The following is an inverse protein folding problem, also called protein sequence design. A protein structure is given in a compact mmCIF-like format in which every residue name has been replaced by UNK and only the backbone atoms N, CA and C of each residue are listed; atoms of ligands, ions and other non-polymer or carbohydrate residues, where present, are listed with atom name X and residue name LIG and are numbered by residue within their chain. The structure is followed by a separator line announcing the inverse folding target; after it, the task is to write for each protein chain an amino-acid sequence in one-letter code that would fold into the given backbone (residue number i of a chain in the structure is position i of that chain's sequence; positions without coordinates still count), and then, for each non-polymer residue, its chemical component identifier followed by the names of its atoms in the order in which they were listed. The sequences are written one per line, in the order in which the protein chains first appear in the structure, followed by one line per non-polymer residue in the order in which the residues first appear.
data_IF_671737305178
#
_entry.id   IF_671737305178
#
_cell.length_a   1.000
_cell.length_b   1.000
_cell.length_c   1.000
_cell.angle_alpha   90.00
_cell.angle_beta   90.00
_cell.angle_gamma   90.00
#
_symmetry.space_group_name_H-M   'P 1'
#
loop_
_entity.id
_entity.type
_entity.pdbx_description
1 polymer ?
#
# COMPACT_ATOMS: atom_id res chain seq x y z
N UNK A 1 -3.24 21.45 -0.89
CA UNK A 1 -4.56 21.21 -0.62
C UNK A 1 -4.07 22.73 0.28
N UNK A 2 -4.84 23.70 0.79
CA UNK A 2 -4.27 24.65 1.29
C UNK A 2 -4.56 24.85 2.89
N UNK A 3 -3.18 25.00 3.44
CA UNK A 3 -3.23 24.51 5.03
C UNK A 3 -4.27 25.24 5.76
N UNK A 4 -4.62 26.67 5.43
CA UNK A 4 -5.83 27.18 5.72
C UNK A 4 -7.27 27.06 5.72
N UNK A 5 -7.29 25.77 5.01
CA UNK A 5 -9.11 25.15 4.55
C UNK A 5 -9.76 24.71 5.82
N UNK A 6 -8.48 23.87 6.19
CA UNK A 6 -9.41 23.08 7.70
C UNK A 6 -9.82 23.70 8.89
N UNK A 7 -8.85 24.95 8.61
CA UNK A 7 -9.22 25.64 10.19
C UNK A 7 -10.75 26.92 9.76
N UNK A 8 -10.56 26.96 8.38
CA UNK A 8 -12.13 27.72 7.91
C UNK A 8 -13.08 26.89 8.16
N UNK A 9 -12.92 25.38 7.53
CA UNK A 9 -13.93 24.46 7.60
C UNK A 9 -14.90 24.76 8.88
N UNK A 10 -13.76 24.04 9.72
CA UNK A 10 -14.13 24.05 11.46
C UNK A 10 -14.79 25.16 11.82
N UNK A 11 -14.62 26.35 11.32
CA UNK A 11 -15.59 27.51 11.68
C UNK A 11 -17.29 27.26 11.24
N UNK A 12 -16.92 27.31 9.72
CA UNK A 12 -18.24 26.70 9.21
C UNK A 12 -19.27 25.69 9.53
N UNK A 13 -19.11 24.32 9.89
CA UNK A 13 -19.34 23.19 10.21
C UNK A 13 -19.60 23.48 11.80
N UNK A 14 -18.79 24.49 12.88
CA UNK A 14 -18.75 24.62 14.47
C UNK A 14 -18.59 22.96 14.59
N UNK A 15 -17.58 22.91 14.29
CA UNK A 15 -16.60 21.49 14.83
C UNK A 15 -15.06 21.76 14.79
N UNK A 16 -14.59 20.93 15.75
CA UNK A 16 -12.78 20.82 15.99
C UNK A 16 -12.08 20.53 14.97
N UNK A 17 -11.11 21.40 14.62
CA UNK A 17 -9.87 21.68 13.76
C UNK A 17 -9.71 20.00 12.62
N UNK A 18 -9.36 18.89 13.87
CA UNK A 18 -9.52 17.88 13.61
C UNK A 18 -10.61 17.15 12.72
N UNK A 19 -11.67 17.41 13.33
CA UNK A 19 -12.88 17.05 12.27
C UNK A 19 -13.20 17.50 10.93
N UNK A 20 -12.69 18.82 10.85
CA UNK A 20 -12.69 19.52 9.98
C UNK A 20 -11.34 19.41 8.46
N UNK A 21 -10.16 18.86 9.32
CA UNK A 21 -9.54 17.85 8.12
C UNK A 21 -9.88 16.80 7.85
N UNK A 22 -10.28 15.92 8.35
CA UNK A 22 -11.06 15.07 8.43
C UNK A 22 -12.46 14.69 7.16
N UNK A 23 -13.33 15.90 7.48
CA UNK A 23 -14.00 16.15 6.23
C UNK A 23 -13.24 17.01 5.25
N UNK A 24 -12.29 17.69 5.16
CA UNK A 24 -11.95 18.12 4.03
C UNK A 24 -11.20 16.89 3.44
N UNK A 25 -10.73 15.94 3.51
CA UNK A 25 -9.93 14.87 3.28
C UNK A 25 -10.90 13.59 2.47
N UNK A 26 -11.73 13.34 3.57
CA UNK A 26 -12.87 12.69 2.80
C UNK A 26 -13.57 12.88 1.75
N UNK A 27 -13.95 14.97 1.43
CA UNK A 27 -14.92 15.80 0.34
C UNK A 27 -13.70 15.74 -1.01
N UNK A 28 -12.34 15.50 -0.43
CA UNK A 28 -11.55 15.34 -1.58
C UNK A 28 -11.42 14.21 -2.09
N UNK A 29 -11.27 13.00 -1.49
CA UNK A 29 -11.64 11.02 -1.73
C UNK A 29 -12.78 11.20 -2.47
N UNK A 30 -13.76 11.81 -2.09
CA UNK A 30 -15.16 11.55 -2.83
C UNK A 30 -14.91 12.03 -4.14
N UNK A 31 -14.65 13.17 -4.31
CA UNK A 31 -14.25 14.38 -5.66
C UNK A 31 -13.00 13.52 -6.80
N UNK A 32 -12.06 13.38 -5.96
CA UNK A 32 -10.82 12.39 -6.72
C UNK A 32 -10.68 11.14 -7.25
N UNK A 33 -11.41 10.33 -6.33
CA UNK A 33 -10.65 9.19 -6.25
C UNK A 33 -12.33 8.26 -6.38
N UNK A 34 -13.53 8.52 -5.71
CA UNK A 34 -14.67 7.71 -6.13
C UNK A 34 -15.64 8.45 -5.92
N UNK A 35 -15.86 8.61 -7.92
CA UNK A 35 -17.17 9.85 -8.37
C UNK A 35 -18.27 8.72 -8.25
N UNK A 36 -18.29 7.54 -8.52
CA UNK A 36 -19.25 6.46 -8.20
C UNK A 36 -19.69 6.63 -7.54
N UNK A 37 -19.18 6.21 -6.74
CA UNK A 37 -19.89 6.57 -4.38
C UNK A 37 -20.48 7.94 -4.56
N UNK A 38 -19.98 9.08 -4.78
CA UNK A 38 -20.50 10.63 -4.84
C UNK A 38 -21.83 10.30 -5.85
N UNK A 39 -21.74 9.87 -7.12
CA UNK A 39 -23.19 9.94 -7.33
C UNK A 39 -24.24 9.16 -7.30
N UNK A 40 -23.74 7.69 -6.20
CA UNK A 40 -24.56 7.17 -5.82
C UNK A 40 -25.25 7.60 -4.54
N UNK A 41 -24.49 8.81 -3.73
CA UNK A 41 -25.05 9.08 -2.06
C UNK A 41 -26.40 10.50 -3.25
N UNK A 42 -25.63 11.35 -4.38
CA UNK A 42 -26.54 12.00 -4.82
C UNK A 42 -27.87 12.09 -5.51
N UNK A 43 -28.09 10.54 -5.86
CA UNK A 43 -28.94 9.82 -6.41
C UNK A 43 -29.77 9.12 -5.52
N UNK A 44 -29.64 9.36 -4.23
CA UNK A 44 -29.88 8.43 -2.37
C UNK A 44 -30.15 7.08 -2.96
N UNK A 45 -29.24 6.27 -4.12
CA UNK A 45 -28.83 4.66 -3.67
C UNK A 45 -27.81 4.77 -2.76
N UNK A 46 -27.08 5.28 -2.08
CA UNK A 46 -26.13 4.75 -0.95
C UNK A 46 -26.16 6.05 -0.16
N UNK A 47 -26.17 5.77 1.52
CA UNK A 47 -26.27 6.42 2.44
C UNK A 47 -24.58 7.03 2.73
N UNK A 48 -24.57 7.96 3.50
CA UNK A 48 -23.30 8.91 4.45
C UNK A 48 -22.34 8.02 4.95
N UNK A 49 -23.41 6.87 5.93
CA UNK A 49 -22.26 6.02 6.96
C UNK A 49 -21.13 5.09 5.60
N UNK A 50 -21.77 4.30 4.84
CA UNK A 50 -21.50 3.48 4.19
C UNK A 50 -20.62 4.14 2.70
N UNK A 51 -21.05 5.28 2.54
CA UNK A 51 -19.74 6.67 1.51
C UNK A 51 -18.50 6.45 2.53
N UNK A 52 -18.70 7.16 3.63
CA UNK A 52 -17.74 7.46 4.48
C UNK A 52 -16.84 6.21 4.74
N UNK A 53 -17.47 5.15 4.91
CA UNK A 53 -16.38 3.70 5.10
C UNK A 53 -15.31 3.74 3.76
N UNK A 54 -16.20 3.51 2.72
CA UNK A 54 -15.66 3.60 1.39
C UNK A 54 -14.30 4.63 1.22
N UNK A 55 -14.57 5.80 1.10
CA UNK A 55 -13.62 7.32 1.66
C UNK A 55 -12.53 6.89 2.70
N UNK A 56 -12.73 6.45 3.74
CA UNK A 56 -11.62 6.02 5.20
C UNK A 56 -10.90 4.78 4.68
N UNK A 57 -11.28 4.31 4.01
CA UNK A 57 -10.79 2.83 3.37
C UNK A 57 -10.01 2.93 2.07
N UNK A 58 -9.85 3.89 1.00
CA UNK A 58 -9.65 4.25 0.15
C UNK A 58 -8.41 5.79 0.09
N UNK A 59 -8.94 6.01 0.85
CA UNK A 59 -8.23 7.28 1.36
C UNK A 59 -6.41 7.36 0.53
N UNK A 60 -5.66 6.86 0.92
CA UNK A 60 -4.50 6.22 0.52
C UNK A 60 -4.17 5.46 -0.30
N UNK A 61 -5.31 5.42 -0.99
CA UNK A 61 -5.54 4.46 -2.23
C UNK A 61 -5.24 4.83 -3.87
N UNK A 62 -4.78 4.57 -4.89
CA UNK A 62 -4.60 5.35 -6.21
C UNK A 62 -5.73 5.75 -6.98
N UNK A 63 -6.20 6.72 -7.69
CA UNK A 63 -7.60 6.81 -8.30
C UNK A 63 -7.94 6.12 -8.91
N UNK A 64 -6.91 5.38 -9.77
CA UNK A 64 -7.66 4.26 -10.51
C UNK A 64 -8.13 3.00 -9.82
N UNK A 65 -7.10 2.48 -8.77
CA UNK A 65 -7.78 1.33 -7.87
C UNK A 65 -8.97 1.46 -7.09
N UNK A 66 -8.79 2.79 -6.44
CA UNK A 66 -10.36 3.19 -6.03
C UNK A 66 -11.52 3.38 -6.84
N UNK A 67 -11.52 3.87 -8.37
CA UNK A 67 -12.41 3.53 -9.52
C UNK A 67 -12.74 1.81 -9.65
N UNK A 68 -11.85 1.08 -9.63
CA UNK A 68 -12.00 -0.59 -9.87
C UNK A 68 -12.38 -1.03 -8.66
N UNK A 69 -12.32 -0.36 -7.67
CA UNK A 69 -12.71 -1.20 -6.37
C UNK A 69 -14.28 -0.49 -6.24
N UNK A 70 -14.69 0.55 -6.39
CA UNK A 70 -16.43 1.18 -6.20
C UNK A 70 -17.14 0.41 -7.17
N UNK A 71 -16.77 0.17 -8.59
CA UNK A 71 -17.21 -0.40 -9.20
C UNK A 71 -17.55 -2.03 -9.24
N UNK A 72 -16.97 -2.46 -8.03
CA UNK A 72 -17.33 -3.98 -7.41
C UNK A 72 -18.20 -4.17 -6.20
N UNK A 73 -17.98 -2.65 -5.97
CA UNK A 73 -18.42 -2.98 -4.20
C UNK A 73 -20.19 -2.24 -4.60
N UNK A 74 -20.49 -1.06 -5.46
CA UNK A 74 -21.56 -0.61 -5.31
C UNK A 74 -22.88 -1.00 -5.59
N UNK A 75 -22.50 -2.28 -6.58
CA UNK A 75 -23.73 -3.37 -6.36
C UNK A 75 -24.00 -3.98 -5.35
N UNK A 76 -23.16 -4.44 -4.33
CA UNK A 76 -23.44 -5.10 -3.18
C UNK A 76 -24.00 -4.01 -1.94
N UNK A 77 -23.21 -2.72 -2.17
CA UNK A 77 -22.71 -2.01 -0.82
C UNK A 77 -23.99 -1.26 0.12
N UNK A 78 -25.41 -1.43 -0.54
CA UNK A 78 -26.84 -1.57 0.47
C UNK A 78 -27.10 -2.88 1.38
N UNK A 79 -26.62 -3.24 0.52
CA UNK A 79 -26.89 -5.01 1.36
C UNK A 79 -26.02 -5.28 2.41
N UNK A 80 -24.67 -4.86 2.45
CA UNK A 80 -24.05 -4.93 3.65
C UNK A 80 -23.96 -4.35 4.63
N UNK A 81 -23.51 -4.34 5.67
CA UNK A 81 -23.56 -3.55 7.03
C UNK A 81 -21.93 -3.03 7.07
N UNK A 82 -22.05 -1.74 7.58
CA UNK A 82 -20.84 -0.96 7.34
C UNK A 82 -19.49 -1.33 7.52
N UNK A 83 -19.57 -2.43 8.66
CA UNK A 83 -18.60 -3.52 9.00
C UNK A 83 -18.00 -4.26 8.12
N UNK A 84 -19.10 -4.76 7.25
CA UNK A 84 -19.28 -5.43 6.19
C UNK A 84 -18.67 -5.08 4.88
N UNK A 85 -18.84 -3.75 4.64
CA UNK A 85 -18.53 -3.08 3.54
C UNK A 85 -16.80 -3.19 3.86
N UNK A 86 -16.62 -2.31 5.10
CA UNK A 86 -15.10 -2.29 5.09
C UNK A 86 -14.17 -3.22 5.04
N UNK A 87 -14.82 -4.61 5.72
CA UNK A 87 -13.98 -5.98 5.29
C UNK A 87 -13.96 -6.59 3.91
N UNK A 88 -14.65 -6.28 3.22
CA UNK A 88 -15.06 -6.73 1.55
C UNK A 88 -14.40 -5.28 0.65
N UNK A 89 -14.40 -4.28 1.22
CA UNK A 89 -12.95 -3.57 0.33
C UNK A 89 -11.76 -3.74 0.98
N UNK A 90 -11.37 -4.09 2.28
CA UNK A 90 -9.99 -4.62 2.23
C UNK A 90 -9.62 -5.78 1.33
N UNK A 91 -10.77 -6.80 1.16
CA UNK A 91 -10.42 -7.90 0.80
C UNK A 91 -10.26 -7.66 -0.95
N UNK A 92 -10.37 -7.05 -1.52
CA UNK A 92 -10.88 -6.27 -2.53
C UNK A 92 -8.89 -6.07 -3.05
N UNK A 93 -8.90 -4.51 -2.05
CA UNK A 93 -7.61 -3.98 -2.04
C UNK A 93 -6.73 -5.21 -2.16
N UNK A 94 -6.42 -6.10 -1.52
CA UNK A 94 -5.64 -7.64 -1.37
C UNK A 94 -5.66 -8.19 -2.51
N UNK A 95 -6.75 -8.93 -3.32
CA UNK A 95 -6.73 -9.32 -4.25
C UNK A 95 -6.38 -8.43 -5.19
N UNK A 96 -6.47 -7.25 -5.51
CA UNK A 96 -6.06 -6.83 -6.53
C UNK A 96 -3.90 -6.12 -6.28
N UNK A 97 -3.85 -6.62 -4.98
CA UNK A 97 -2.45 -6.45 -4.66
C UNK A 97 -2.13 -8.30 -4.89
N UNK A 98 -2.41 -8.82 -4.52
CA UNK A 98 -2.13 -10.23 -4.97
C UNK A 98 -1.72 -10.62 -6.79
N UNK A 99 -2.58 -10.09 -7.50
CA UNK A 99 -2.86 -10.28 -8.77
C UNK A 99 -1.41 -9.14 -9.21
N UNK A 100 -1.00 -7.88 -8.52
CA UNK A 100 -0.17 -7.63 -9.32
C UNK A 100 1.04 -7.83 -8.33
N UNK A 101 1.23 -8.28 -7.59
CA UNK A 101 3.02 -9.37 -7.21
C UNK A 101 2.84 -10.66 -7.98
N UNK A 102 2.05 -11.43 -8.33
CA UNK A 102 1.88 -12.74 -8.80
C UNK A 102 2.68 -12.13 -10.40
N UNK A 103 2.06 -11.18 -11.13
CA UNK A 103 2.36 -10.61 -12.41
C UNK A 103 3.78 -10.48 -12.61
N UNK A 104 4.65 -9.70 -11.20
CA UNK A 104 5.63 -9.31 -10.89
C UNK A 104 6.66 -10.67 -10.58
N UNK A 105 6.29 -11.26 -10.03
CA UNK A 105 6.89 -12.97 -9.68
C UNK A 105 7.27 -13.42 -11.23
N UNK A 106 6.41 -13.58 -11.95
CA UNK A 106 6.64 -14.41 -13.30
C UNK A 106 7.77 -13.78 -14.32
N UNK A 107 7.44 -12.49 -14.16
CA UNK A 107 8.21 -11.45 -15.06
C UNK A 107 9.03 -10.38 -14.66
N UNK A 108 9.92 -11.33 -14.36
CA UNK A 108 11.53 -9.70 -13.15
C UNK A 108 11.48 -8.60 -14.55
N UNK A 109 10.95 -8.66 -15.64
CA UNK A 109 10.94 -7.54 -16.72
C UNK A 109 9.96 -6.40 -17.03
N UNK A 110 9.01 -7.02 -16.18
CA UNK A 110 7.49 -5.94 -15.97
C UNK A 110 7.81 -5.12 -14.83
N UNK A 111 8.41 -5.58 -13.73
CA UNK A 111 8.66 -4.54 -12.80
C UNK A 111 9.77 -3.04 -13.52
N UNK A 112 10.22 -3.73 -14.64
CA UNK A 112 11.62 -2.57 -14.80
C UNK A 112 11.41 -1.77 -16.08
N UNK A 113 10.03 -2.57 -16.89
CA UNK A 113 9.89 -2.27 -18.41
C UNK A 113 8.25 -1.32 -18.80
N UNK A 114 7.09 -2.18 -17.38
CA UNK A 114 5.78 -2.23 -17.83
C UNK A 114 5.57 -0.39 -17.33
N UNK A 115 4.91 0.39 -18.64
CA UNK A 115 3.76 1.49 -17.61
C UNK A 115 3.77 0.86 -16.85
N UNK A 116 3.91 2.29 -15.85
CA UNK A 116 2.94 2.80 -14.27
C UNK A 116 3.40 2.05 -12.64
N UNK A 117 4.52 1.30 -13.37
CA UNK A 117 5.41 1.11 -11.81
C UNK A 117 6.13 2.42 -11.32
N UNK A 118 6.34 2.88 -10.20
CA UNK A 118 7.24 3.83 -9.55
C UNK A 118 8.34 3.63 -8.81
N UNK A 119 8.94 3.47 -8.58
CA UNK A 119 10.35 3.86 -7.63
C UNK A 119 10.74 4.68 -7.23
N UNK A 120 10.82 4.92 -5.75
CA UNK A 120 11.55 6.19 -4.96
C UNK A 120 11.89 5.92 -4.02
N UNK A 121 13.55 6.11 -4.06
CA UNK A 121 14.27 6.07 -2.72
C UNK A 121 14.59 7.00 -1.61
N UNK A 122 14.18 6.79 -0.39
CA UNK A 122 14.46 7.45 0.52
C UNK A 122 15.90 7.69 1.03
N UNK A 123 16.25 8.81 1.14
CA UNK A 123 17.55 9.09 2.07
C UNK A 123 18.08 8.03 2.70
N UNK A 124 17.34 7.70 3.93
CA UNK A 124 17.62 6.48 4.39
C UNK A 124 17.73 5.08 3.99
N UNK A 125 17.62 5.05 3.03
CA UNK A 125 18.04 3.87 1.86
C UNK A 125 17.11 2.68 1.64
N UNK A 126 15.71 3.10 2.51
CA UNK A 126 14.53 2.62 2.42
C UNK A 126 13.35 2.76 0.75
N UNK A 127 13.70 2.08 -0.21
CA UNK A 127 13.12 1.46 -1.29
C UNK A 127 10.85 1.37 -1.30
N UNK A 128 10.62 2.73 -1.80
CA UNK A 128 9.06 3.00 -2.21
C UNK A 128 8.73 2.54 -3.58
N UNK A 129 8.20 1.00 -3.78
CA UNK A 129 7.61 0.90 -5.11
C UNK A 129 6.46 0.34 -5.06
N UNK A 130 5.85 1.40 -5.55
CA UNK A 130 4.52 1.77 -7.00
C UNK A 130 4.38 0.59 -7.75
N UNK A 131 3.12 0.13 -7.84
CA UNK A 131 2.96 -0.97 -8.76
C UNK A 131 1.75 -0.37 -9.89
N UNK A 132 1.51 -0.78 -10.89
CA UNK A 132 0.57 0.14 -11.66
C UNK A 132 -0.70 -0.01 -11.13
N UNK A 133 -1.54 -0.18 -10.61
CA UNK A 133 -2.55 -0.08 -9.16
C UNK A 133 -2.34 0.57 -8.56
N UNK A 134 -1.29 1.19 -8.24
CA UNK A 134 -0.76 2.91 -7.44
C UNK A 134 -0.88 2.56 -5.94
N UNK A 135 -0.45 0.71 -5.82
CA UNK A 135 -0.16 0.69 -4.41
C UNK A 135 0.87 0.56 -4.19
N UNK A 136 1.58 1.15 -2.86
CA UNK A 136 3.10 1.33 -2.92
C UNK A 136 3.40 0.09 -1.61
N UNK A 137 4.58 -0.03 -2.02
CA UNK A 137 5.45 -1.23 -1.04
C UNK A 137 6.44 -0.62 -0.19
N UNK A 138 6.82 -0.33 1.12
CA UNK A 138 8.33 0.19 1.30
C UNK A 138 9.20 -1.47 1.65
N UNK A 139 10.17 -1.30 0.98
CA UNK A 139 11.53 -2.86 0.98
C UNK A 139 12.33 -2.03 1.54
N UNK A 140 13.15 -2.23 2.08
CA UNK A 140 14.90 -1.78 2.72
C UNK A 140 15.65 -3.24 2.13
N UNK A 141 16.11 -2.93 0.79
CA UNK A 141 16.80 -3.57 -0.07
C UNK A 141 17.87 -4.04 0.55
N UNK A 142 17.94 -5.59 0.67
CA UNK A 142 18.73 -5.96 1.00
C UNK A 142 20.42 -6.29 0.33
N UNK A 143 21.13 -4.43 1.09
CA UNK A 143 22.63 -4.32 0.19
C UNK A 143 22.86 -3.02 0.60
N UNK A 144 21.81 -1.85 1.04
CA UNK A 144 22.22 -0.78 1.75
C UNK A 144 22.54 -0.98 3.45
N UNK A 145 23.27 -2.17 3.77
CA UNK A 145 23.92 -1.90 5.37
C UNK A 145 24.76 -0.70 5.17
N UNK A 146 25.19 0.14 6.44
CA UNK A 146 25.81 1.38 6.62
C UNK A 146 27.31 0.61 6.30
N UNK A 147 28.33 1.27 5.76
CA UNK A 147 29.73 0.19 6.12
C UNK A 147 30.32 0.90 7.27
N UNK A 148 30.81 0.22 7.76
CA UNK A 148 31.28 0.46 9.18
C UNK A 148 31.00 -0.23 10.28
N UNK A 149 30.88 -1.23 11.24
CA UNK A 149 31.35 -2.03 12.00
C UNK A 149 31.80 -3.29 11.73
N UNK A 150 33.09 -3.55 11.40
CA UNK A 150 33.99 -4.34 11.54
C UNK A 150 33.68 -5.56 12.60
N UNK A 151 32.40 -6.39 12.91
CA UNK A 151 32.63 -7.50 13.73
C UNK A 151 33.72 -7.94 13.58
N UNK A 152 34.74 -8.39 14.63
CA UNK A 152 35.69 -9.10 14.67
C UNK A 152 35.41 -10.35 14.26
N UNK A 153 35.65 -10.44 12.96
CA UNK A 153 35.91 -12.26 13.27
C UNK A 153 36.47 -13.09 14.02
N UNK A 154 35.46 -14.20 14.83
CA UNK A 154 36.05 -14.84 15.96
C UNK A 154 37.29 -15.70 15.20
N UNK A 155 38.15 -15.74 15.97
CA UNK A 155 39.29 -16.09 15.72
C UNK A 155 39.06 -18.02 15.49
N UNK A 156 39.66 -18.63 14.44
CA UNK A 156 39.34 -20.12 14.22
C UNK A 156 40.02 -20.84 15.73
N UNK A 157 39.58 -22.21 16.24
CA UNK A 157 40.06 -22.65 16.99
C UNK A 157 41.66 -22.91 16.40
N UNK A 158 42.37 -23.17 16.54
CA UNK A 158 43.67 -24.10 16.55
C UNK A 158 43.54 -25.10 16.86
N UNK A 159 43.31 -25.75 15.59
CA UNK A 159 43.82 -27.57 15.68
C UNK A 159 44.94 -27.85 15.48
N UNK A 160 46.17 -28.37 15.95
CA UNK A 160 47.43 -28.92 15.49
C UNK A 160 47.58 -29.73 14.12
N UNK A 161 48.07 -29.69 13.61
CA UNK A 161 48.87 -30.51 12.23
C UNK A 161 48.49 -32.16 12.83
N UNK A 162 48.17 -33.29 12.55
CA UNK A 162 48.94 -33.89 11.06
C UNK A 162 48.46 -34.97 11.02
N UNK A 163 49.09 -35.97 9.99
CA UNK A 163 48.80 -36.29 8.55
C UNK A 163 48.75 -37.17 7.53
N UNK A 164 48.80 -37.04 6.30
CA UNK A 164 48.86 -38.26 5.13
C UNK A 164 48.60 -39.49 5.78
N UNK A 165 47.49 -40.28 5.42
CA UNK A 165 48.07 -41.99 4.63
C UNK A 165 46.65 -42.07 3.54
N UNK A 166 47.29 -41.83 2.21
CA UNK A 166 47.07 -42.81 1.00
C UNK A 166 46.54 -43.94 1.59
N UNK A 167 45.59 -44.64 0.85
CA UNK A 167 45.79 -45.75 -0.01
C UNK A 167 43.99 -45.30 -0.69
N UNK A 168 44.11 -46.31 -1.98
CA UNK A 168 43.10 -46.25 -2.98
C UNK A 168 41.41 -47.16 -2.73
N UNK A 169 40.63 -47.06 -3.34
CA UNK A 169 39.07 -47.77 -2.93
C UNK A 169 39.50 -49.67 -3.82
N UNK A 170 38.69 -50.43 -3.41
CA UNK A 170 38.00 -51.04 -4.32
C UNK A 170 36.96 -51.75 -4.00
N UNK A 171 35.74 -51.26 -4.86
CA UNK A 171 34.20 -51.79 -5.22
C UNK A 171 32.91 -51.36 -4.24
#
# INVERSE_FOLDING_TARGET
MSEFFPAELAVVRNCGRGTASHLAQRAWVHREHLPATWSAMAAGGLDEPRAKVLADVLAHTSPRVARQIEARLLPEATQLSTGRLRRRALALLLELDADAVDACRGHHRLKTLARGWRFVMDDDGTLHVTNPSGITRTTRPPGLRPPGLRHPVPEPPTTESSPHGDDPPPF
#
